data_IF_363860375118
#
_entry.id   IF_363860375118
#
_cell.length_a   1.000
_cell.length_b   1.000
_cell.length_c   1.000
_cell.angle_alpha   90.00
_cell.angle_beta   90.00
_cell.angle_gamma   90.00
#
_symmetry.space_group_name_H-M   'P 1'
#
loop_
_entity.id
_entity.type
_entity.pdbx_description
1 polymer ?
#
# COMPACT_ATOMS: atom_id res chain seq x y z
N UNK A 1 -11.35 -10.30 2.60
CA UNK A 1 -12.15 -8.63 2.45
C UNK A 1 -12.68 -8.16 1.15
N UNK A 2 -13.51 -7.41 0.46
CA UNK A 2 -13.68 -7.13 -1.13
C UNK A 2 -13.05 -6.23 -1.08
N UNK A 3 -12.69 -6.47 -2.24
CA UNK A 3 -11.24 -5.67 -3.05
C UNK A 3 -11.82 -4.35 -3.54
N UNK A 4 -13.70 -3.82 -3.35
CA UNK A 4 -14.10 -2.73 -3.06
C UNK A 4 -14.20 -1.89 -2.45
N UNK A 5 -14.13 -2.56 -1.63
CA UNK A 5 -13.79 -1.78 0.22
C UNK A 5 -12.09 -1.42 0.38
N UNK A 6 -11.87 -2.14 -0.53
CA UNK A 6 -10.44 -1.94 -0.23
C UNK A 6 -9.68 -0.80 -0.92
N UNK A 7 -10.64 -0.45 -1.96
CA UNK A 7 -10.63 0.76 -3.25
C UNK A 7 -10.86 2.03 -2.38
N UNK A 8 -11.98 1.58 -1.71
CA UNK A 8 -12.76 2.86 -0.68
C UNK A 8 -11.71 3.37 -0.09
N UNK A 9 -11.43 2.00 0.97
CA UNK A 9 -10.44 2.79 2.30
C UNK A 9 -8.77 3.43 1.32
N UNK A 10 -8.02 2.64 0.41
CA UNK A 10 -6.91 3.31 -0.01
C UNK A 10 -7.55 4.39 -0.75
N UNK A 11 -8.38 4.99 -1.49
CA UNK A 11 -8.71 6.25 -2.05
C UNK A 11 -8.77 7.34 -1.20
N UNK A 12 -9.50 7.06 0.35
CA UNK A 12 -9.78 7.90 1.56
C UNK A 12 -8.17 8.21 2.03
N UNK A 13 -7.17 7.00 2.02
CA UNK A 13 -5.89 7.32 3.23
C UNK A 13 -5.06 8.06 1.74
N UNK A 14 -5.32 7.86 0.84
CA UNK A 14 -4.43 8.57 -0.57
C UNK A 14 -4.87 10.40 -0.40
N UNK A 15 -6.21 10.53 -0.19
CA UNK A 15 -6.88 11.53 -0.39
C UNK A 15 -6.37 12.90 1.59
N UNK A 16 -6.18 11.65 2.23
CA UNK A 16 -5.59 12.38 3.34
C UNK A 16 -4.63 12.44 3.77
N UNK A 17 -3.11 11.84 2.98
CA UNK A 17 -1.72 11.57 2.71
C UNK A 17 -0.96 11.34 3.50
N UNK A 18 -1.68 10.27 4.04
CA UNK A 18 -1.66 8.66 4.54
C UNK A 18 -0.50 8.24 3.83
N UNK A 19 -1.16 7.65 2.06
CA UNK A 19 -0.58 7.30 1.34
C UNK A 19 -0.03 8.50 0.38
N UNK A 20 1.05 7.90 -0.24
CA UNK A 20 1.86 9.00 -1.36
C UNK A 20 0.85 8.61 -2.79
N UNK A 21 0.38 9.89 -3.14
CA UNK A 21 -0.13 9.93 -4.41
C UNK A 21 1.05 9.69 -5.76
N UNK A 22 2.53 10.01 -5.24
CA UNK A 22 3.57 10.36 -5.91
C UNK A 22 3.72 8.86 -6.44
N UNK A 23 4.98 9.14 -7.73
CA UNK A 23 6.34 7.95 -7.99
C UNK A 23 6.65 7.05 -6.64
N UNK A 24 6.65 6.08 -6.66
CA UNK A 24 7.17 5.18 -5.60
C UNK A 24 8.61 4.56 -6.22
N UNK A 25 10.20 5.34 -5.94
CA UNK A 25 11.09 4.86 -6.99
C UNK A 25 11.42 3.53 -6.89
N UNK A 26 11.08 2.76 -5.89
CA UNK A 26 11.36 1.41 -5.45
C UNK A 26 10.23 0.80 -4.44
N UNK A 27 9.57 -0.59 -5.03
CA UNK A 27 8.83 -1.69 -4.40
C UNK A 27 9.46 -2.97 -4.54
N UNK A 28 9.68 -3.25 -2.93
CA UNK A 28 10.12 -4.64 -3.06
C UNK A 28 9.33 -5.79 -2.53
N UNK A 29 9.04 -7.19 -2.83
CA UNK A 29 8.58 -8.07 -2.77
C UNK A 29 9.13 -8.91 -1.25
N UNK A 30 8.60 -8.94 -0.61
CA UNK A 30 8.81 -9.44 0.94
C UNK A 30 8.18 -10.50 1.56
N UNK A 31 8.82 -11.57 2.10
CA UNK A 31 8.18 -11.76 3.24
C UNK A 31 7.34 -10.66 3.94
N UNK A 32 5.96 -11.34 4.50
CA UNK A 32 5.06 -10.54 5.57
C UNK A 32 6.11 -10.16 6.72
N UNK A 33 6.38 -9.75 7.72
CA UNK A 33 6.90 -9.23 8.72
C UNK A 33 6.14 -8.96 9.85
N UNK A 34 4.83 -9.34 9.63
CA UNK A 34 3.42 -8.92 10.66
C UNK A 34 3.72 -8.23 10.69
N UNK A 35 3.30 -7.11 9.92
CA UNK A 35 3.27 -5.93 10.13
C UNK A 35 1.77 -5.11 8.91
N UNK A 36 1.62 -3.90 9.74
CA UNK A 36 0.35 -3.82 9.01
C UNK A 36 -0.13 -3.28 7.48
N UNK A 37 -1.04 -3.65 6.91
CA UNK A 37 -1.13 -3.07 5.54
C UNK A 37 -1.65 -1.45 5.49
N UNK A 38 -0.90 -0.70 4.84
CA UNK A 38 -1.15 0.78 4.40
C UNK A 38 -2.21 0.95 3.61
N UNK A 39 -2.90 -0.12 3.01
CA UNK A 39 -4.25 0.08 2.52
C UNK A 39 -5.23 -0.24 3.04
N UNK A 40 -5.46 -1.65 3.76
CA UNK A 40 -6.52 -2.15 4.13
C UNK A 40 -6.71 -2.10 5.53
N UNK A 41 -5.42 -1.99 6.44
CA UNK A 41 -5.16 -1.72 7.79
C UNK A 41 -4.95 -3.33 8.93
N UNK A 42 -4.82 -4.49 7.79
CA UNK A 42 -4.99 -5.64 8.53
C UNK A 42 -3.67 -6.17 8.08
N UNK A 43 -3.21 -6.81 9.27
CA UNK A 43 -2.01 -7.63 9.28
C UNK A 43 -1.26 -8.48 8.29
N UNK A 44 -0.14 -7.92 7.55
CA UNK A 44 0.40 -8.85 6.54
C UNK A 44 0.87 -9.83 7.23
N UNK A 45 0.49 -11.08 7.42
CA UNK A 45 0.53 -12.76 8.38
C UNK A 45 2.09 -12.97 7.13
N UNK A 46 2.74 -13.42 7.88
CA UNK A 46 4.30 -13.94 7.87
C UNK A 46 4.67 -15.06 6.44
N UNK A 47 3.65 -15.36 6.20
CA UNK A 47 3.84 -16.52 5.08
C UNK A 47 2.73 -15.75 3.43
N UNK A 48 2.34 -14.80 3.61
CA UNK A 48 2.02 -13.78 2.68
C UNK A 48 2.91 -12.66 1.88
N UNK A 49 3.06 -12.53 0.56
CA UNK A 49 3.84 -11.91 -0.23
C UNK A 49 3.27 -10.67 -0.01
N UNK A 50 4.66 -9.52 0.95
CA UNK A 50 4.19 -8.04 1.33
C UNK A 50 5.23 -7.02 0.11
N UNK A 51 4.61 -6.12 -0.77
CA UNK A 51 5.11 -5.46 -1.31
C UNK A 51 5.06 -4.54 -0.27
N UNK A 52 6.89 -3.98 -0.06
CA UNK A 52 7.01 -2.69 0.10
C UNK A 52 7.61 -1.43 -0.51
N UNK A 53 7.22 -0.37 -0.14
CA UNK A 53 7.99 0.45 -0.90
C UNK A 53 8.44 1.87 -0.12
N UNK A 54 9.30 2.27 -0.89
CA UNK A 54 9.68 3.82 -0.22
C UNK A 54 9.02 5.20 -1.45
N UNK A 55 8.50 6.00 -0.57
CA UNK A 55 8.40 7.40 -1.40
C UNK A 55 9.01 7.92 -1.76
N UNK A 56 9.42 8.95 -2.69
CA UNK A 56 10.60 9.30 -3.74
C UNK A 56 10.63 10.81 -3.14
N UNK A 57 9.87 11.43 -2.86
CA UNK A 57 9.29 12.52 -2.32
C UNK A 57 9.79 13.07 -0.73
N UNK A 58 10.36 13.31 -0.11
CA UNK A 58 10.49 13.75 1.57
C UNK A 58 10.84 12.62 2.57
N UNK A 59 11.54 11.66 2.13
CA UNK A 59 12.08 10.47 3.09
C UNK A 59 10.86 9.87 4.13
N UNK A 60 9.47 9.78 3.36
CA UNK A 60 8.72 9.35 3.67
C UNK A 60 8.59 7.40 4.88
N UNK A 61 8.08 7.24 4.83
CA UNK A 61 7.82 6.22 6.19
C UNK A 61 7.70 4.75 4.86
N UNK A 62 8.19 4.08 5.32
CA UNK A 62 8.09 2.72 4.29
C UNK A 62 6.72 2.49 4.67
N UNK A 63 6.02 2.41 3.10
CA UNK A 63 4.93 1.91 2.98
C UNK A 63 4.74 0.03 2.86
N UNK A 64 3.77 -0.05 3.53
CA UNK A 64 3.86 -1.71 3.47
C UNK A 64 2.05 -2.17 2.70
N UNK A 65 2.29 -3.37 1.79
CA UNK A 65 0.72 -3.86 1.43
C UNK A 65 0.88 -5.44 1.14
N UNK A 66 -0.52 -6.00 1.30
CA UNK A 66 -0.18 -6.77 0.74
C UNK A 66 -0.03 -7.54 -1.13
N UNK A 67 0.38 -7.87 -1.52
CA UNK A 67 0.15 -7.85 -2.99
C UNK A 67 -1.25 -7.55 -3.96
N UNK A 68 -2.76 -8.30 -3.71
CA UNK A 68 -3.57 -6.90 -3.73
C UNK A 68 -4.32 -6.28 -3.38
N UNK A 69 -3.46 -5.79 -2.33
CA UNK A 69 -3.73 -4.31 -1.95
C UNK A 69 -3.06 -3.04 -2.34
N UNK A 70 -1.68 -3.76 -2.77
CA UNK A 70 -0.81 -3.04 -3.72
C UNK A 70 -1.42 -2.54 -5.18
N UNK A 71 -1.82 -4.05 -6.03
CA UNK A 71 -2.53 -3.72 -7.42
C UNK A 71 -3.49 -2.72 -7.15
N UNK A 72 -3.99 -2.73 -6.44
CA UNK A 72 -5.61 -1.97 -5.89
C UNK A 72 -4.87 0.00 -6.05
N UNK A 73 -4.22 -0.19 -5.08
CA UNK A 73 -3.59 0.82 -4.92
C UNK A 73 -2.97 1.98 -5.88
N UNK A 74 -2.19 0.73 -6.96
CA UNK A 74 -1.24 1.17 -8.09
C UNK A 74 -2.13 1.67 -9.49
N UNK A 75 -3.09 0.83 -9.38
CA UNK A 75 -4.58 1.28 -10.39
C UNK A 75 -4.96 2.71 -9.62
N UNK A 76 -5.92 2.97 -8.51
CA UNK A 76 -6.34 3.56 -7.83
C UNK A 76 -5.38 5.24 -8.41
N UNK A 77 -3.95 5.35 -7.83
CA UNK A 77 -2.78 6.15 -7.84
C UNK A 77 -2.48 6.82 -9.58
N UNK A 78 -3.18 6.07 -10.19
CA UNK A 78 -2.73 6.11 -11.85
C UNK A 78 -3.90 7.08 -12.63
N UNK A 79 -4.92 6.73 -11.56
CA UNK A 79 -6.44 7.01 -12.19
C UNK A 79 -6.87 8.83 -11.67
N UNK A 80 -6.52 8.63 -9.93
CA UNK A 80 -6.29 10.37 -9.25
C UNK A 80 -5.17 11.04 -9.58
#
# INVERSE_FOLDING_TARGET
MDPQDIRLLIQRRLQSGRLPHGRTERIWGGAGDGQMCDGCGTIITTGNMAMQGRASKGGGRPIQFHLPCFQIWDDVRRVA
#
